data_IF_262497176443
#
_entry.id   IF_262497176443
#
_cell.length_a   1.000
_cell.length_b   1.000
_cell.length_c   1.000
_cell.angle_alpha   90.00
_cell.angle_beta   90.00
_cell.angle_gamma   90.00
#
_symmetry.space_group_name_H-M   'P 1'
#
loop_
_entity.id
_entity.type
_entity.pdbx_description
1 polymer ?
#
# COMPACT_ATOMS: atom_id res chain seq x y z
N UNK A 1 -4.32 7.36 -19.72
CA UNK A 1 -3.57 8.07 -19.02
C UNK A 1 -3.36 9.37 -19.50
N UNK A 2 -3.62 10.40 -19.04
CA UNK A 2 -3.39 11.78 -19.79
C UNK A 2 -1.72 12.58 -19.45
N UNK A 3 -1.10 11.78 -18.77
CA UNK A 3 0.19 12.51 -18.01
C UNK A 3 1.03 10.79 -17.39
N UNK A 4 1.95 10.67 -18.37
CA UNK A 4 2.92 9.77 -18.44
C UNK A 4 3.91 9.75 -17.39
N UNK A 5 3.90 10.87 -16.74
CA UNK A 5 4.38 10.67 -15.57
C UNK A 5 3.35 10.55 -14.35
N UNK A 6 2.44 10.19 -14.38
CA UNK A 6 1.19 9.44 -13.26
C UNK A 6 0.67 8.11 -13.99
N UNK A 7 1.73 6.87 -14.10
CA UNK A 7 0.93 5.95 -14.12
C UNK A 7 2.13 4.74 -13.75
N UNK A 8 2.14 3.61 -13.91
CA UNK A 8 2.44 2.43 -13.46
C UNK A 8 3.36 1.59 -14.18
N UNK A 9 4.65 1.20 -14.49
CA UNK A 9 5.61 1.08 -15.37
C UNK A 9 6.05 -0.54 -14.77
N UNK A 10 6.03 -1.07 -15.46
CA UNK A 10 6.96 -2.64 -15.80
C UNK A 10 8.32 -2.97 -15.48
N UNK A 11 9.08 -3.02 -14.53
CA UNK A 11 10.62 -3.30 -14.62
C UNK A 11 10.84 -4.53 -15.25
N UNK A 12 12.42 -4.79 -15.42
CA UNK A 12 13.21 -6.10 -16.30
C UNK A 12 12.65 -7.12 -15.73
N UNK A 13 12.64 -7.02 -13.83
CA UNK A 13 12.55 -7.77 -13.31
C UNK A 13 10.92 -8.84 -12.85
N UNK A 14 9.75 -8.03 -13.67
CA UNK A 14 8.51 -7.99 -13.38
C UNK A 14 8.04 -7.41 -11.85
N UNK A 15 8.80 -6.66 -11.67
CA UNK A 15 8.26 -5.20 -10.96
C UNK A 15 7.25 -4.47 -11.51
N UNK A 16 6.91 -3.27 -10.48
CA UNK A 16 5.76 -2.58 -11.33
C UNK A 16 6.84 -1.14 -9.86
N UNK A 17 6.59 0.09 -10.66
CA UNK A 17 6.65 1.61 -10.32
C UNK A 17 6.05 2.44 -10.39
N UNK A 18 5.30 2.65 -9.52
CA UNK A 18 4.55 3.72 -9.33
C UNK A 18 5.02 5.26 -9.78
N UNK A 19 4.90 6.25 -10.42
CA UNK A 19 5.02 7.43 -10.85
C UNK A 19 4.10 8.39 -10.58
N UNK A 20 4.18 9.39 -9.73
CA UNK A 20 3.01 9.76 -9.39
C UNK A 20 3.46 11.92 -9.47
N UNK A 21 4.12 12.30 -11.00
CA UNK A 21 4.49 13.27 -10.68
C UNK A 21 3.29 14.03 -11.15
N UNK A 22 2.39 15.01 -10.86
CA UNK A 22 1.49 15.83 -10.96
C UNK A 22 1.87 16.63 -12.27
N UNK A 23 2.96 17.71 -11.76
CA UNK A 23 3.29 18.82 -12.02
C UNK A 23 4.44 18.53 -13.59
N UNK A 24 3.43 17.47 -14.87
CA UNK A 24 4.58 16.85 -15.84
C UNK A 24 5.37 17.58 -16.37
N UNK A 25 5.34 19.03 -16.33
CA UNK A 25 6.44 19.93 -17.23
C UNK A 25 7.62 20.10 -15.84
N UNK A 26 7.24 20.27 -15.06
CA UNK A 26 8.47 20.71 -13.75
C UNK A 26 9.34 19.33 -13.95
N UNK A 27 8.97 17.90 -13.66
CA UNK A 27 9.63 16.90 -13.65
C UNK A 27 10.19 16.04 -14.96
N UNK A 28 9.66 16.75 -16.19
CA UNK A 28 10.46 15.77 -17.67
C UNK A 28 11.12 15.63 -17.54
N UNK A 29 12.16 17.14 -17.72
CA UNK A 29 13.75 16.94 -18.25
C UNK A 29 14.09 16.60 -16.92
N UNK A 30 13.76 16.93 -15.58
CA UNK A 30 15.11 15.98 -14.63
C UNK A 30 14.52 14.51 -14.50
N UNK A 31 13.42 13.85 -14.96
CA UNK A 31 13.04 12.50 -15.02
C UNK A 31 13.92 12.14 -16.14
N UNK A 32 14.03 12.19 -17.28
CA UNK A 32 15.11 11.89 -18.18
C UNK A 32 16.30 12.10 -18.07
N UNK A 33 16.83 13.27 -17.63
CA UNK A 33 18.23 13.36 -17.55
C UNK A 33 18.44 11.87 -16.22
N UNK A 34 17.80 12.01 -14.99
CA UNK A 34 18.43 10.93 -14.17
C UNK A 34 18.36 9.36 -15.01
N UNK A 35 17.24 8.91 -16.52
CA UNK A 35 16.76 8.15 -16.55
C UNK A 35 17.92 7.57 -17.93
N UNK A 36 19.27 8.58 -17.75
CA UNK A 36 20.10 8.68 -19.27
C UNK A 36 18.70 8.80 -20.29
N UNK A 37 17.79 9.69 -20.40
CA UNK A 37 17.38 9.79 -21.73
C UNK A 37 17.12 11.17 -22.14
N UNK A 38 18.24 11.83 -21.74
CA UNK A 38 17.89 13.02 -22.50
C UNK A 38 17.55 13.67 -24.06
N UNK A 39 17.68 12.77 -24.74
CA UNK A 39 17.00 12.35 -26.11
C UNK A 39 15.26 12.76 -25.88
N UNK A 40 14.76 12.20 -24.76
CA UNK A 40 13.15 12.32 -24.66
C UNK A 40 13.15 13.62 -24.25
N UNK A 41 14.17 14.37 -23.79
CA UNK A 41 13.43 15.90 -22.86
C UNK A 41 13.32 16.61 -24.17
N UNK A 42 14.25 16.54 -24.73
CA UNK A 42 14.65 17.56 -26.15
C UNK A 42 13.57 17.10 -27.11
N UNK A 43 12.88 15.89 -27.44
CA UNK A 43 11.83 15.08 -28.23
C UNK A 43 11.00 16.20 -28.08
N UNK A 44 10.97 17.11 -29.71
CA UNK A 44 8.96 17.63 -30.15
C UNK A 44 8.16 17.33 -29.64
N UNK A 45 7.82 15.88 -29.28
CA UNK A 45 6.89 15.46 -29.19
C UNK A 45 6.20 15.08 -27.75
N UNK A 46 7.44 15.29 -26.84
CA UNK A 46 7.58 15.16 -25.51
C UNK A 46 7.92 16.51 -24.99
N UNK A 47 8.82 17.56 -25.66
CA UNK A 47 9.55 18.19 -24.55
C UNK A 47 8.40 19.12 -23.87
N UNK A 48 7.25 19.40 -24.37
CA UNK A 48 6.18 20.18 -23.43
C UNK A 48 5.38 19.11 -22.91
N UNK A 49 4.57 19.80 -22.07
CA UNK A 49 3.69 18.94 -21.70
C UNK A 49 2.28 18.50 -22.50
N UNK A 50 2.09 19.79 -22.94
CA UNK A 50 0.89 19.86 -24.43
C UNK A 50 0.98 18.80 -25.00
N UNK A 51 2.54 18.91 -25.69
CA UNK A 51 2.65 17.94 -26.82
C UNK A 51 2.77 16.02 -26.44
N UNK A 52 3.50 16.01 -25.15
CA UNK A 52 3.26 15.04 -24.49
C UNK A 52 1.75 14.54 -24.35
N UNK A 53 0.48 14.99 -23.55
CA UNK A 53 -0.45 15.12 -23.64
C UNK A 53 -0.73 14.87 -25.45
N UNK A 54 -0.52 15.56 -26.01
CA UNK A 54 -1.00 14.74 -27.63
C UNK A 54 -0.66 13.75 -28.15
N UNK A 55 0.99 13.31 -27.71
CA UNK A 55 0.94 11.89 -27.92
C UNK A 55 1.33 10.82 -26.98
N UNK A 56 0.51 11.05 -25.87
CA UNK A 56 0.72 10.13 -24.87
C UNK A 56 1.17 8.81 -24.89
N UNK A 57 0.19 8.59 -26.06
CA UNK A 57 0.45 7.01 -26.40
C UNK A 57 1.96 6.27 -26.86
N UNK A 58 2.42 7.76 -27.26
CA UNK A 58 3.60 7.06 -27.98
C UNK A 58 4.48 7.31 -26.17
N UNK A 59 4.36 8.41 -25.97
CA UNK A 59 5.42 8.37 -24.66
C UNK A 59 5.71 7.47 -23.98
N UNK A 60 3.99 6.84 -23.55
CA UNK A 60 3.89 5.57 -22.57
C UNK A 60 4.94 4.67 -23.03
N UNK A 61 4.83 4.17 -24.66
CA UNK A 61 5.81 2.98 -24.80
C UNK A 61 7.03 3.35 -25.06
N UNK A 62 7.88 4.72 -25.09
CA UNK A 62 9.12 4.93 -24.78
C UNK A 62 9.08 4.61 -23.59
N UNK A 63 8.63 4.96 -22.26
CA UNK A 63 8.97 4.87 -21.13
C UNK A 63 8.20 3.23 -20.39
N UNK A 64 7.66 2.47 -21.10
CA UNK A 64 7.26 1.01 -20.82
C UNK A 64 8.83 0.66 -21.13
N UNK A 65 9.41 0.99 -22.43
CA UNK A 65 10.18 0.13 -22.88
C UNK A 65 11.64 0.23 -22.44
N UNK A 66 11.61 1.93 -21.74
CA UNK A 66 12.96 2.29 -20.96
C UNK A 66 12.67 1.52 -19.67
N UNK A 67 11.77 1.33 -18.67
CA UNK A 67 11.18 0.73 -17.48
C UNK A 67 11.53 -0.68 -17.68
N UNK A 68 10.88 -1.33 -18.89
CA UNK A 68 11.34 -2.97 -19.18
C UNK A 68 12.99 -2.85 -19.22
N UNK A 69 13.68 -2.14 -19.52
CA UNK A 69 15.08 -2.40 -19.75
C UNK A 69 16.42 -2.19 -18.44
N UNK A 70 15.59 -2.56 -17.08
CA UNK A 70 16.75 -1.98 -16.08
C UNK A 70 15.89 -2.73 -15.01
N UNK A 71 16.59 -3.49 -14.07
CA UNK A 71 15.65 -3.84 -12.04
C UNK A 71 15.00 -3.06 -11.54
N UNK A 72 14.55 -3.56 -10.75
CA UNK A 72 13.55 -2.34 -9.57
C UNK A 72 14.69 -1.97 -8.59
N UNK A 73 16.21 -2.80 -8.58
CA UNK A 73 16.95 -2.29 -7.91
C UNK A 73 17.97 -1.05 -8.58
N UNK A 74 17.97 -1.41 -10.14
CA UNK A 74 19.04 -0.33 -10.68
C UNK A 74 17.40 0.90 -11.16
N UNK A 75 16.14 0.88 -10.89
CA UNK A 75 15.76 2.47 -10.69
C UNK A 75 15.07 2.97 -9.62
N UNK A 76 15.49 2.15 -8.40
CA UNK A 76 15.52 3.00 -7.28
C UNK A 76 16.91 3.50 -7.40
N UNK A 77 17.86 3.21 -7.69
CA UNK A 77 19.15 3.97 -7.75
C UNK A 77 18.90 5.43 -8.52
N UNK A 78 18.21 5.06 -9.51
CA UNK A 78 18.06 6.29 -11.13
C UNK A 78 17.30 7.05 -10.24
N UNK A 79 16.18 6.51 -9.59
CA UNK A 79 14.73 7.34 -9.79
C UNK A 79 15.45 8.06 -8.33
N UNK A 80 15.79 7.90 -7.33
CA UNK A 80 16.55 9.12 -6.19
C UNK A 80 17.46 9.58 -6.77
N UNK A 81 17.86 10.18 -7.81
CA UNK A 81 18.70 10.90 -8.02
C UNK A 81 17.76 12.16 -8.78
N UNK A 82 16.44 12.45 -8.56
CA UNK A 82 15.36 13.48 -9.34
C UNK A 82 14.25 13.62 -8.01
N UNK A 83 13.71 14.84 -8.51
CA UNK A 83 13.04 15.12 -7.47
C UNK A 83 11.14 14.65 -7.24
N UNK A 84 11.30 14.19 -8.31
CA UNK A 84 9.99 13.97 -9.00
C UNK A 84 8.95 12.93 -7.70
N UNK A 85 7.83 12.71 -7.83
CA UNK A 85 7.42 11.44 -6.77
C UNK A 85 7.32 10.19 -7.49
N UNK A 86 7.54 9.35 -6.79
CA UNK A 86 7.37 7.61 -7.11
C UNK A 86 7.91 6.87 -5.86
N UNK A 87 6.96 5.58 -5.75
CA UNK A 87 7.70 4.53 -5.23
C UNK A 87 7.44 3.54 -5.65
N UNK A 88 7.52 2.36 -5.21
CA UNK A 88 7.60 0.61 -5.54
C UNK A 88 6.06 0.09 -5.31
N UNK A 89 5.63 -0.35 -6.82
CA UNK A 89 4.64 -1.48 -6.26
C UNK A 89 4.67 -2.87 -5.20
N UNK A 90 4.83 -2.19 -3.76
CA UNK A 90 5.17 -3.67 -3.32
C UNK A 90 3.92 -4.69 -2.83
N UNK A 91 4.46 -6.19 -2.54
CA UNK A 91 3.67 -7.21 -2.82
C UNK A 91 3.18 -7.00 -1.23
N UNK A 92 2.14 -8.04 -0.83
CA UNK A 92 1.76 -8.24 0.63
C UNK A 92 2.85 -8.64 1.76
N UNK A 93 3.29 -9.52 0.90
CA UNK A 93 4.79 -10.04 2.04
C UNK A 93 5.92 -9.01 2.50
N UNK A 94 6.16 -7.86 1.44
CA UNK A 94 7.35 -7.14 1.80
C UNK A 94 6.85 -5.97 2.33
N UNK A 95 5.24 -5.97 2.91
CA UNK A 95 5.17 -5.30 3.75
C UNK A 95 4.93 -5.59 5.03
N UNK A 96 5.36 -6.55 5.56
CA UNK A 96 5.66 -7.04 7.20
C UNK A 96 6.98 -6.50 7.36
N UNK A 97 8.41 -6.29 6.44
CA UNK A 97 9.58 -5.57 6.36
C UNK A 97 9.72 -4.70 6.04
N UNK A 98 8.79 -3.77 5.34
CA UNK A 98 8.67 -2.50 5.18
C UNK A 98 9.13 -1.47 6.48
N UNK A 99 9.62 -0.56 6.51
CA UNK A 99 10.06 0.60 7.59
C UNK A 99 8.64 1.32 7.82
N UNK A 100 7.93 1.79 6.81
CA UNK A 100 7.66 2.67 7.17
C UNK A 100 5.82 2.20 7.84
N UNK A 101 5.76 0.52 7.78
CA UNK A 101 4.65 -0.30 8.19
C UNK A 101 5.01 -0.61 9.93
N UNK A 102 6.59 -0.89 9.81
CA UNK A 102 6.97 -0.99 11.30
C UNK A 102 6.83 0.26 12.06
N UNK A 103 7.43 1.73 11.18
CA UNK A 103 7.33 2.90 11.94
C UNK A 103 5.54 3.48 12.65
N UNK A 104 5.00 2.89 11.38
CA UNK A 104 3.52 3.78 12.20
C UNK A 104 2.73 1.89 12.84
N UNK A 105 3.85 0.71 13.37
CA UNK A 105 2.56 0.19 13.69
C UNK A 105 1.28 -0.66 13.40
N UNK A 106 1.58 -0.60 11.55
CA UNK A 106 0.50 -0.99 10.67
C UNK A 106 0.43 -2.38 10.66
N UNK A 107 0.99 -3.19 11.66
CA UNK A 107 1.14 -4.41 11.80
C UNK A 107 1.74 -4.70 13.00
N UNK A 108 1.08 -5.63 14.23
CA UNK A 108 1.10 -5.85 15.37
C UNK A 108 1.20 -7.23 15.95
N UNK A 109 2.22 -7.56 16.61
CA UNK A 109 1.54 -8.87 17.55
C UNK A 109 0.56 -9.69 18.06
N UNK A 110 -0.06 -10.24 17.78
CA UNK A 110 -1.01 -10.16 18.70
C UNK A 110 -0.91 -12.09 19.37
N UNK A 111 -1.58 -12.18 20.56
CA UNK A 111 -1.49 -13.46 21.53
C UNK A 111 -2.91 -14.01 21.50
N UNK A 112 -2.72 -15.30 20.33
CA UNK A 112 -4.44 -16.02 20.76
C UNK A 112 -4.15 -16.59 21.71
N UNK A 113 -3.14 -16.89 22.64
CA UNK A 113 -3.29 -17.73 24.14
C UNK A 113 -2.22 -18.75 23.49
N UNK A 114 -1.79 -20.06 24.55
CA UNK A 114 -0.61 -20.69 24.55
C UNK A 114 0.34 -20.95 23.85
N UNK A 115 0.92 -19.45 23.81
CA UNK A 115 2.05 -19.24 22.70
C UNK A 115 1.97 -19.01 21.43
N UNK A 116 0.45 -18.64 20.78
CA UNK A 116 0.39 -18.95 19.48
C UNK A 116 0.09 -16.87 19.19
N UNK A 117 1.63 -16.32 18.76
CA UNK A 117 1.24 -14.62 18.41
C UNK A 117 1.26 -15.03 16.87
N UNK A 118 0.32 -14.15 16.26
CA UNK A 118 0.10 -13.91 15.04
C UNK A 118 0.45 -12.54 14.72
N UNK A 119 1.12 -12.01 13.52
CA UNK A 119 1.16 -10.69 13.01
C UNK A 119 -0.40 -10.24 12.44
N UNK A 120 -0.99 -9.34 13.22
CA UNK A 120 -2.10 -8.92 12.53
C UNK A 120 -2.35 -7.48 12.12
N UNK A 121 -3.14 -6.45 11.16
CA UNK A 121 -3.31 -5.73 10.62
C UNK A 121 -3.89 -4.86 11.66
N UNK A 122 -3.18 -3.54 11.99
CA UNK A 122 -3.78 -2.80 12.55
C UNK A 122 -4.86 -1.75 12.52
N UNK A 123 -6.33 -1.17 12.42
CA UNK A 123 -6.78 -0.17 12.33
C UNK A 123 -6.08 0.92 11.83
N UNK A 124 -6.52 1.54 10.09
CA UNK A 124 -5.82 2.64 9.69
C UNK A 124 -5.90 3.93 10.64
N UNK A 125 -7.01 3.90 11.46
CA UNK A 125 -7.03 4.79 11.88
C UNK A 125 -6.42 5.27 13.76
N UNK A 126 -5.48 6.24 13.96
CA UNK A 126 -4.81 6.76 14.73
C UNK A 126 -5.13 7.87 15.61
N UNK A 127 -5.40 7.89 17.05
CA UNK A 127 -5.73 8.51 17.75
C UNK A 127 -4.11 9.22 18.54
N UNK A 128 -4.12 10.39 18.17
CA UNK A 128 -2.88 11.14 19.17
C UNK A 128 -1.46 10.56 18.30
N UNK A 129 -1.45 9.88 17.12
CA UNK A 129 -0.23 9.27 16.74
C UNK A 129 -0.07 7.89 17.27
N UNK A 130 -1.39 7.33 17.98
CA UNK A 130 -1.15 5.93 18.57
C UNK A 130 -2.30 5.09 17.40
N UNK A 131 -1.74 3.83 17.24
CA UNK A 131 -2.63 3.55 16.76
C UNK A 131 -3.11 2.12 17.69
N UNK A 132 -4.46 1.43 17.55
CA UNK A 132 -4.79 0.92 18.25
C UNK A 132 -4.65 -0.66 18.85
N UNK A 133 -4.34 -1.05 19.49
CA UNK A 133 -3.52 -2.52 19.41
C UNK A 133 -4.52 -3.78 19.47
N UNK A 134 -4.28 -4.40 18.53
CA UNK A 134 -5.13 -5.63 17.82
C UNK A 134 -5.87 -6.51 19.17
N UNK A 135 -6.90 -6.93 19.16
CA UNK A 135 -6.86 -8.24 20.24
C UNK A 135 -7.79 -8.91 19.37
N UNK A 136 -7.34 -10.42 20.02
CA UNK A 136 -7.78 -11.60 19.59
C UNK A 136 -9.51 -11.92 19.42
N UNK A 137 -10.48 -11.81 18.14
CA UNK A 137 -11.60 -11.64 18.58
C UNK A 137 -12.43 -13.10 19.60
N UNK A 138 -13.26 -12.57 20.09
CA UNK A 138 -13.59 -13.47 21.14
C UNK A 138 -14.23 -15.27 20.31
N UNK A 139 -14.11 -16.08 21.24
CA UNK A 139 -14.49 -17.31 21.27
C UNK A 139 -15.96 -17.46 21.01
N UNK A 140 -16.48 -18.35 20.02
CA UNK A 140 -18.26 -18.54 19.78
C UNK A 140 -18.83 -18.54 21.39
N UNK A 141 -19.42 -17.37 22.05
CA UNK A 141 -20.34 -17.63 23.01
C UNK A 141 -20.22 -16.81 24.48
N UNK A 142 -18.21 -16.17 23.86
CA UNK A 142 -17.21 -16.57 25.06
C UNK A 142 -17.69 -15.42 25.56
N UNK A 143 -18.50 -14.13 25.70
CA UNK A 143 -19.58 -12.79 25.79
C UNK A 143 -21.00 -13.52 26.62
N UNK A 144 -21.24 -14.44 26.16
CA UNK A 144 -22.84 -14.45 26.13
C UNK A 144 -23.56 -14.10 27.13
N UNK A 145 -22.87 -14.91 28.42
CA UNK A 145 -23.54 -14.06 29.69
C UNK A 145 -23.55 -13.14 30.31
N UNK A 146 -22.33 -12.36 29.91
CA UNK A 146 -21.91 -10.45 30.23
C UNK A 146 -22.95 -10.29 29.74
N UNK A 147 -23.02 -10.47 28.54
CA UNK A 147 -23.80 -8.99 27.78
C UNK A 147 -25.43 -9.82 27.72
N UNK A 148 -25.74 -11.04 28.18
CA UNK A 148 -27.00 -11.05 28.84
C UNK A 148 -27.39 -10.69 30.08
N UNK A 149 -26.53 -10.80 30.92
CA UNK A 149 -27.01 -10.69 32.46
C UNK A 149 -26.89 -9.02 32.43
N UNK A 150 -26.15 -8.21 31.19
CA UNK A 150 -26.02 -6.84 31.35
C UNK A 150 -27.37 -6.27 30.85
N UNK A 151 -28.08 -7.05 29.91
CA UNK A 151 -29.32 -7.18 29.81
C UNK A 151 -30.52 -7.55 30.78
N UNK A 152 -30.18 -7.47 31.70
CA UNK A 152 -31.26 -7.88 32.63
C UNK A 152 -31.44 -9.63 33.08
N UNK A 153 -31.02 -10.02 32.08
CA UNK A 153 -31.51 -11.96 32.19
C UNK A 153 -31.01 -12.02 33.88
N UNK A 154 -31.53 -12.95 34.27
CA UNK A 154 -31.38 -13.70 35.33
C UNK A 154 -30.37 -14.78 35.33
N UNK A 155 -29.51 -15.47 35.76
CA UNK A 155 -28.84 -16.68 36.01
C UNK A 155 -29.38 -18.05 35.59
N UNK A 156 -30.97 -18.16 36.03
CA UNK A 156 -31.92 -19.12 35.84
C UNK A 156 -32.18 -18.85 34.25
N UNK A 157 -32.58 -17.78 33.97
CA UNK A 157 -32.68 -17.72 32.30
C UNK A 157 -31.81 -18.07 31.75
N UNK A 158 -30.90 -17.56 31.38
CA UNK A 158 -29.49 -17.65 31.21
C UNK A 158 -29.01 -19.19 30.99
N UNK A 159 -29.13 -19.80 31.95
CA UNK A 159 -28.61 -21.48 31.72
C UNK A 159 -30.30 -22.05 31.12
N UNK A 160 -31.40 -21.94 31.42
CA UNK A 160 -32.44 -21.84 30.21
C UNK A 160 -31.86 -21.90 28.81
N UNK A 161 -31.81 -20.67 28.57
CA UNK A 161 -31.37 -20.61 27.09
C UNK A 161 -29.78 -21.29 26.52
N UNK A 162 -29.06 -21.32 27.35
CA UNK A 162 -28.16 -22.73 26.88
C UNK A 162 -28.40 -24.35 27.08
N UNK A 163 -29.91 -24.51 27.70
CA UNK A 163 -30.05 -25.90 27.81
C UNK A 163 -30.73 -25.96 26.11
N UNK A 164 -31.83 -25.16 25.63
CA UNK A 164 -32.34 -24.99 24.80
C UNK A 164 -31.39 -24.84 23.26
N UNK A 165 -29.94 -24.63 23.51
CA UNK A 165 -28.76 -23.98 22.73
C UNK A 165 -29.35 -22.96 21.89
N UNK A 166 -29.93 -22.15 22.34
CA UNK A 166 -30.27 -20.99 21.67
C UNK A 166 -28.86 -19.65 22.07
N UNK A 167 -27.91 -20.32 23.22
CA UNK A 167 -26.98 -19.50 23.20
C UNK A 167 -25.60 -20.33 23.78
N UNK A 168 -24.62 -19.97 24.03
CA UNK A 168 -23.23 -20.62 23.69
C UNK A 168 -22.73 -20.03 25.03
#
# INVERSE_FOLDING_TARGET
VNNPLVNTYRTLDGRFIALCMLQSQRYWAPFCLAADRTDLADDPRFAQDSDRRRNVGACVAELDALFAGKSLADWRQILARQEGQWDIVQNVAELADDPQVRANRYIQPVDYGAGRIMPMVSTPIQFDGSPLAPRPAPALGENSEEILTALGYSEDEIIGLKIADVVF
#
